data_IF_239117492047
#
_entry.id   IF_239117492047
#
_cell.length_a   1.000
_cell.length_b   1.000
_cell.length_c   1.000
_cell.angle_alpha   90.00
_cell.angle_beta   90.00
_cell.angle_gamma   90.00
#
_symmetry.space_group_name_H-M   'P 1'
#
loop_
_entity.id
_entity.type
_entity.pdbx_description
1 polymer ?
#
# COMPACT_ATOMS: atom_id res chain seq x y z
N UNK A 1 -7.53 1.53 -2.03
CA UNK A 1 -7.20 1.49 -0.35
C UNK A 1 -6.87 2.82 -0.17
N UNK A 2 -7.67 3.36 0.82
CA UNK A 2 -7.87 4.88 1.58
C UNK A 2 -6.96 4.92 2.68
N UNK A 3 -5.88 5.67 2.99
CA UNK A 3 -5.86 5.61 4.51
C UNK A 3 -6.61 7.33 5.15
N UNK A 4 -6.75 7.43 6.37
CA UNK A 4 -8.04 8.41 6.53
C UNK A 4 -7.02 9.59 6.88
N UNK A 5 -7.05 10.72 6.85
CA UNK A 5 -6.63 11.99 7.68
C UNK A 5 -7.65 12.55 8.32
N UNK A 6 -6.94 11.96 9.56
CA UNK A 6 -7.68 12.36 11.06
C UNK A 6 -7.10 13.88 11.41
N UNK A 7 -8.55 14.68 10.93
CA UNK A 7 -8.06 16.18 11.53
C UNK A 7 -8.37 16.57 12.83
N UNK A 8 -7.94 16.67 13.80
CA UNK A 8 -8.54 16.70 15.39
C UNK A 8 -9.07 17.82 15.00
N UNK A 9 -10.05 18.78 15.65
CA UNK A 9 -9.94 20.25 15.63
C UNK A 9 -10.59 20.03 17.45
N UNK A 10 -9.97 20.64 18.19
CA UNK A 10 -10.64 20.56 19.54
C UNK A 10 -11.82 21.33 19.93
N UNK A 11 -13.00 21.32 20.78
CA UNK A 11 -12.90 20.50 22.29
C UNK A 11 -13.98 19.56 22.84
N UNK A 12 -15.10 20.00 21.51
CA UNK A 12 -16.20 18.86 21.62
C UNK A 12 -16.41 18.05 20.29
N UNK A 13 -15.51 18.32 19.22
CA UNK A 13 -15.78 17.54 17.89
C UNK A 13 -14.49 17.76 17.07
N UNK A 14 -14.56 16.56 16.70
CA UNK A 14 -13.58 16.12 15.73
C UNK A 14 -14.12 16.15 14.14
N UNK A 15 -13.24 16.55 13.15
CA UNK A 15 -13.62 16.49 11.98
C UNK A 15 -12.65 15.21 11.31
N UNK A 16 -13.53 14.02 10.86
CA UNK A 16 -12.81 12.82 10.06
C UNK A 16 -12.77 12.77 8.64
N UNK A 17 -12.18 13.27 8.14
CA UNK A 17 -11.88 12.96 6.81
C UNK A 17 -11.06 11.80 6.37
N UNK A 18 -11.16 11.43 4.92
CA UNK A 18 -10.47 10.50 4.32
C UNK A 18 -10.11 11.17 2.92
N UNK A 19 -9.23 11.38 2.42
CA UNK A 19 -8.77 11.67 1.03
C UNK A 19 -7.72 10.70 0.42
N UNK A 20 -8.36 10.67 -0.61
CA UNK A 20 -7.38 9.54 -1.76
C UNK A 20 -6.40 10.09 -2.21
N UNK A 21 -5.18 9.22 -2.58
CA UNK A 21 -4.47 10.17 -3.34
C UNK A 21 -4.31 10.29 -4.93
N UNK A 22 -3.38 11.35 -5.35
CA UNK A 22 -3.76 11.72 -6.55
C UNK A 22 -3.27 10.34 -7.54
N UNK A 23 -4.02 9.74 -8.06
CA UNK A 23 -4.09 9.23 -9.62
C UNK A 23 -4.56 7.54 -9.02
N UNK A 24 -5.25 7.72 -7.87
CA UNK A 24 -6.25 6.35 -7.60
C UNK A 24 -8.16 6.90 -7.21
N UNK A 25 -8.68 5.82 -7.54
CA UNK A 25 -10.12 6.18 -7.41
C UNK A 25 -10.75 7.34 -8.53
N UNK A 26 -11.36 8.03 -7.76
CA UNK A 26 -11.93 9.40 -8.51
C UNK A 26 -10.60 10.51 -8.99
N UNK A 27 -10.00 10.65 -7.64
CA UNK A 27 -8.62 11.37 -7.98
C UNK A 27 -7.71 11.24 -9.02
N UNK A 28 -8.18 11.79 -10.61
CA UNK A 28 -7.27 11.77 -11.24
C UNK A 28 -7.36 12.85 -11.72
N UNK A 29 -6.81 13.62 -12.53
CA UNK A 29 -6.95 14.65 -13.07
C UNK A 29 -6.83 15.06 -14.36
N UNK A 30 -7.68 15.52 -15.01
CA UNK A 30 -8.50 15.46 -16.35
C UNK A 30 -8.81 14.74 -17.31
N UNK A 31 -7.98 13.44 -16.81
CA UNK A 31 -8.49 12.19 -18.24
C UNK A 31 -8.41 10.97 -17.51
N UNK A 32 -9.08 9.98 -18.14
CA UNK A 32 -9.32 8.69 -17.27
C UNK A 32 -8.45 7.88 -16.67
N UNK A 33 -8.24 7.12 -15.80
CA UNK A 33 -7.15 6.75 -15.13
C UNK A 33 -6.00 6.20 -16.12
N UNK A 34 -6.79 5.14 -17.03
CA UNK A 34 -6.02 4.77 -17.71
C UNK A 34 -4.91 5.26 -18.94
N UNK A 35 -5.63 6.48 -18.95
CA UNK A 35 -4.84 7.18 -20.17
C UNK A 35 -3.83 8.14 -19.36
N UNK A 36 -4.00 8.49 -18.03
CA UNK A 36 -3.06 9.13 -17.26
C UNK A 36 -1.74 8.67 -16.80
N UNK A 37 -1.83 6.65 -16.74
CA UNK A 37 -0.83 6.03 -16.17
C UNK A 37 -0.23 5.66 -17.52
N UNK A 38 -1.00 5.95 -18.90
CA UNK A 38 -0.28 5.33 -19.92
C UNK A 38 0.73 6.69 -21.04
N UNK A 39 0.22 7.86 -20.29
CA UNK A 39 1.08 8.97 -20.36
C UNK A 39 1.87 9.48 -19.48
N UNK A 40 3.18 9.08 -20.30
CA UNK A 40 4.89 9.47 -19.03
C UNK A 40 4.65 10.94 -18.78
N UNK A 41 4.31 12.32 -19.43
CA UNK A 41 4.44 13.14 -18.57
C UNK A 41 3.41 13.47 -17.41
N UNK A 42 1.80 12.88 -17.50
CA UNK A 42 1.13 12.76 -16.35
C UNK A 42 1.36 11.89 -15.76
N UNK A 43 1.91 10.72 -15.80
CA UNK A 43 2.66 9.99 -14.90
C UNK A 43 3.56 10.42 -13.78
N UNK A 44 4.46 10.92 -14.48
CA UNK A 44 5.54 12.23 -13.36
C UNK A 44 5.03 12.76 -12.57
N UNK A 45 3.65 13.19 -13.02
CA UNK A 45 2.88 13.67 -11.29
C UNK A 45 2.88 12.93 -10.06
N UNK A 46 2.41 11.43 -10.22
CA UNK A 46 1.97 10.19 -9.42
C UNK A 46 3.82 10.16 -8.96
N UNK A 47 3.53 10.85 -7.55
CA UNK A 47 4.82 11.09 -6.54
C UNK A 47 4.41 11.65 -5.66
N UNK A 48 5.19 11.14 -4.27
CA UNK A 48 4.74 11.47 -2.42
C UNK A 48 5.29 12.93 -2.42
N UNK A 49 6.01 13.93 -3.13
CA UNK A 49 6.42 14.76 -2.73
C UNK A 49 4.78 15.70 -3.59
N UNK A 50 4.92 15.77 -4.65
CA UNK A 50 3.62 15.83 -5.04
C UNK A 50 2.02 16.18 -3.98
N UNK A 51 1.55 14.85 -4.30
CA UNK A 51 0.63 14.32 -2.99
C UNK A 51 0.98 14.66 -1.41
N UNK A 52 1.81 15.44 -0.94
CA UNK A 52 1.97 16.09 0.26
C UNK A 52 1.50 17.32 0.04
N UNK A 53 1.63 17.94 -1.09
CA UNK A 53 1.46 18.88 -1.17
C UNK A 53 0.12 19.22 -1.49
N UNK A 54 -0.86 18.18 -2.13
CA UNK A 54 -2.35 18.20 -2.11
C UNK A 54 -2.51 17.73 -0.69
N UNK A 55 -2.08 17.26 0.19
CA UNK A 55 -2.64 16.98 1.42
C UNK A 55 -2.37 18.84 2.31
N UNK A 56 -1.34 19.39 2.02
CA UNK A 56 -1.22 20.56 2.67
C UNK A 56 -2.51 22.11 2.41
N UNK A 57 -2.59 21.50 1.22
CA UNK A 57 -3.59 22.39 0.13
C UNK A 57 -4.91 22.03 0.63
N UNK A 58 -5.61 20.60 0.77
CA UNK A 58 -6.63 20.49 1.03
C UNK A 58 -6.83 21.15 2.52
N UNK A 59 -5.53 20.77 3.48
CA UNK A 59 -5.61 20.54 4.93
C UNK A 59 -5.83 22.27 4.93
N UNK A 60 -5.06 23.58 4.50
CA UNK A 60 -5.22 24.54 4.79
C UNK A 60 -6.53 25.05 4.64
N UNK A 61 -7.18 24.61 3.52
CA UNK A 61 -8.31 25.28 2.67
C UNK A 61 -9.25 24.61 3.61
N UNK A 62 -9.28 23.45 4.42
CA UNK A 62 -10.02 23.45 5.42
C UNK A 62 -10.36 23.92 6.89
N UNK A 63 -8.92 24.45 7.29
CA UNK A 63 -9.16 25.01 7.96
C UNK A 63 -9.63 26.72 7.88
N UNK A 64 -9.43 27.13 6.75
CA UNK A 64 -9.88 28.49 6.05
C UNK A 64 -11.71 28.46 6.04
N UNK A 65 -12.00 27.27 5.63
CA UNK A 65 -13.45 27.14 5.25
C UNK A 65 -14.11 27.02 6.63
N UNK A 66 -13.68 26.19 7.73
CA UNK A 66 -14.10 26.43 8.99
C UNK A 66 -13.53 26.94 9.84
N UNK A 67 -13.06 28.51 9.63
CA UNK A 67 -12.52 29.47 10.72
C UNK A 67 -11.93 28.98 11.69
N UNK A 68 -10.89 27.46 11.18
CA UNK A 68 -10.32 27.18 12.17
C UNK A 68 -9.14 26.79 12.51
N UNK A 69 -8.54 27.91 12.00
CA UNK A 69 -6.41 27.88 11.85
C UNK A 69 -5.89 27.81 12.85
N UNK A 70 -6.64 27.96 14.22
CA UNK A 70 -5.85 27.38 15.45
C UNK A 70 -5.76 26.01 16.16
N UNK A 71 -6.71 25.41 15.26
CA UNK A 71 -6.87 23.86 15.40
C UNK A 71 -5.85 22.89 14.91
N UNK A 72 -5.63 21.97 15.90
CA UNK A 72 -4.37 20.94 15.50
C UNK A 72 -4.83 20.46 14.18
N UNK A 73 -3.74 19.65 13.58
CA UNK A 73 -4.11 18.36 12.63
C UNK A 73 -3.24 17.57 13.47
N UNK A 74 -3.90 16.08 13.17
CA UNK A 74 -3.39 14.76 12.94
C UNK A 74 -3.40 14.14 12.09
N UNK A 75 -2.45 13.69 11.48
CA UNK A 75 -2.17 12.74 10.23
C UNK A 75 -2.27 11.57 10.77
N UNK A 76 -2.86 10.61 10.32
CA UNK A 76 -2.85 9.16 10.45
C UNK A 76 -2.41 8.13 9.10
N UNK A 77 -1.80 7.29 8.92
CA UNK A 77 -1.17 6.81 8.43
C UNK A 77 -1.11 5.43 8.23
N UNK A 78 -1.10 4.70 7.39
CA UNK A 78 -0.80 3.09 7.40
C UNK A 78 -0.11 2.81 6.18
N UNK A 79 1.22 1.72 5.82
CA UNK A 79 1.61 1.28 5.00
C UNK A 79 2.02 1.90 3.75
N UNK A 80 2.17 2.27 3.25
CA UNK A 80 2.92 3.22 2.08
C UNK A 80 2.51 4.52 2.45
N UNK A 81 1.48 4.99 2.99
CA UNK A 81 0.77 6.23 3.14
C UNK A 81 1.17 6.79 4.52
N UNK A 82 1.79 5.41 5.42
CA UNK A 82 2.32 6.13 6.93
C UNK A 82 3.90 6.36 6.46
N UNK A 83 4.13 6.33 5.66
CA UNK A 83 5.60 6.86 5.26
C UNK A 83 5.61 8.31 4.56
N UNK A 84 4.04 8.28 4.36
CA UNK A 84 3.74 9.73 3.58
C UNK A 84 3.67 10.72 4.74
N UNK A 85 2.88 10.14 6.17
CA UNK A 85 2.31 10.68 7.43
C UNK A 85 3.42 10.97 8.50
N UNK A 86 4.28 10.31 8.40
CA UNK A 86 5.62 10.61 9.43
C UNK A 86 6.05 12.26 8.71
N UNK A 87 6.32 12.32 7.55
CA UNK A 87 6.78 13.36 7.17
C UNK A 87 5.98 15.10 7.51
N UNK A 88 4.66 15.05 8.49
CA UNK A 88 4.12 15.36 8.99
C UNK A 88 3.93 15.82 10.36
N UNK A 89 4.39 15.33 10.97
CA UNK A 89 4.50 15.10 12.47
C UNK A 89 3.59 14.02 13.28
N UNK A 90 3.62 13.23 12.28
CA UNK A 90 2.09 12.31 12.69
C UNK A 90 2.22 10.61 12.59
N UNK A 91 1.08 10.06 13.26
CA UNK A 91 1.17 8.40 13.46
C UNK A 91 1.31 7.86 12.28
N UNK A 92 1.83 6.71 12.54
CA UNK A 92 2.38 6.02 11.36
C UNK A 92 2.36 4.18 11.49
N UNK A 93 1.32 3.37 11.26
CA UNK A 93 1.45 1.93 11.71
C UNK A 93 0.26 1.17 10.88
N UNK A 94 1.29 0.24 10.38
CA UNK A 94 2.66 -0.33 9.88
C UNK A 94 3.19 0.22 9.05
N UNK A 95 4.30 0.96 8.81
CA UNK A 95 4.81 1.68 7.91
C UNK A 95 6.30 1.34 7.68
N UNK A 96 6.41 0.58 6.86
CA UNK A 96 7.49 -0.20 6.31
C UNK A 96 8.83 0.35 5.79
N UNK A 97 9.52 1.87 6.70
CA UNK A 97 10.30 2.96 5.85
C UNK A 97 11.96 2.37 5.66
N UNK A 98 12.13 0.98 6.86
CA UNK A 98 13.51 0.76 7.08
C UNK A 98 13.48 -0.62 6.17
N UNK A 99 12.32 -0.83 5.13
CA UNK A 99 12.50 -1.84 3.86
C UNK A 99 12.95 -0.83 2.94
N UNK A 100 13.34 -0.26 2.27
CA UNK A 100 13.98 1.10 1.63
C UNK A 100 15.81 0.92 2.02
N UNK A 101 16.73 1.84 0.73
CA UNK A 101 18.03 1.86 1.02
C UNK A 101 18.73 0.60 1.04
N UNK A 102 18.31 -0.64 1.06
CA UNK A 102 19.11 -1.86 2.09
C UNK A 102 19.37 -2.03 2.98
N UNK A 103 18.31 -1.13 3.87
CA UNK A 103 18.62 -1.20 5.41
C UNK A 103 18.31 -2.30 5.87
N UNK A 104 16.95 -2.99 5.71
CA UNK A 104 16.88 -4.43 5.35
C UNK A 104 17.17 -5.26 4.57
N UNK A 105 16.95 -6.77 4.84
CA UNK A 105 17.80 -7.74 4.48
C UNK A 105 16.37 -8.19 2.82
N UNK A 106 16.66 -7.80 2.25
CA UNK A 106 16.35 -8.20 1.32
C UNK A 106 14.85 -9.41 1.16
N UNK A 107 15.26 -10.37 1.70
CA UNK A 107 14.58 -11.22 1.98
C UNK A 107 14.00 -11.43 3.38
N UNK A 108 13.60 -10.34 4.16
CA UNK A 108 13.19 -10.52 5.44
C UNK A 108 11.51 -10.03 5.43
N UNK A 109 11.25 -9.54 4.29
CA UNK A 109 9.66 -10.11 4.15
C UNK A 109 9.04 -11.34 4.05
N UNK A 110 9.91 -12.14 3.16
CA UNK A 110 9.57 -13.92 3.32
C UNK A 110 10.03 -14.42 4.39
N UNK A 111 10.67 -13.93 5.16
CA UNK A 111 11.10 -14.53 6.09
C UNK A 111 10.00 -14.28 7.53
N UNK A 112 9.88 -13.52 7.37
CA UNK A 112 8.29 -12.77 8.17
C UNK A 112 7.09 -14.06 8.15
N UNK A 113 6.88 -13.73 6.49
CA UNK A 113 5.55 -14.70 6.30
C UNK A 113 5.54 -16.21 6.40
N UNK A 114 7.38 -16.71 6.02
CA UNK A 114 7.55 -17.91 6.05
C UNK A 114 7.41 -18.56 7.74
N UNK A 115 7.74 -17.35 8.55
CA UNK A 115 7.74 -17.37 10.08
C UNK A 115 5.89 -17.58 10.75
N UNK A 116 5.41 -16.55 10.02
CA UNK A 116 3.57 -16.70 10.57
C UNK A 116 3.09 -17.83 10.30
N UNK A 117 3.90 -18.58 8.56
CA UNK A 117 3.05 -20.20 8.44
C UNK A 117 3.42 -21.09 9.60
N UNK A 118 4.85 -20.81 10.13
CA UNK A 118 5.47 -21.78 10.95
C UNK A 118 4.88 -22.02 12.62
N UNK A 119 4.66 -20.48 12.87
CA UNK A 119 3.72 -20.35 13.86
C UNK A 119 2.27 -21.08 14.08
N UNK A 120 1.90 -21.13 12.72
CA UNK A 120 0.45 -21.49 12.57
C UNK A 120 0.60 -23.05 13.01
N UNK A 121 1.50 -23.32 12.02
CA UNK A 121 1.76 -25.14 12.20
C UNK A 121 3.18 -25.69 11.39
N UNK A 122 3.79 -26.22 11.85
CA UNK A 122 4.89 -26.66 11.54
C UNK A 122 4.74 -27.47 10.38
N UNK A 123 3.36 -28.67 10.31
CA UNK A 123 2.97 -29.54 9.14
C UNK A 123 2.57 -28.37 7.72
N UNK A 124 2.03 -26.96 8.21
CA UNK A 124 1.64 -26.08 7.00
C UNK A 124 3.07 -25.72 6.31
N UNK A 125 4.29 -25.49 7.00
CA UNK A 125 5.15 -24.91 6.90
C UNK A 125 6.21 -25.79 5.76
N UNK A 126 6.05 -27.09 6.46
CA UNK A 126 6.70 -27.95 5.80
C UNK A 126 5.86 -28.63 4.32
N UNK A 127 4.92 -28.63 4.50
CA UNK A 127 3.98 -29.23 3.05
C UNK A 127 3.99 -27.45 2.35
N UNK A 128 3.73 -26.39 2.52
CA UNK A 128 4.28 -25.36 1.59
C UNK A 128 5.50 -25.44 0.99
N UNK A 129 6.40 -25.07 2.03
CA UNK A 129 8.48 -25.42 1.38
C UNK A 129 7.98 -26.90 0.70
N UNK A 130 7.51 -28.33 0.35
CA UNK A 130 7.90 -29.70 -0.63
C UNK A 130 6.97 -29.20 -1.50
N UNK A 131 6.13 -28.62 -1.32
CA UNK A 131 4.80 -28.28 -2.39
C UNK A 131 5.47 -27.43 -3.82
N UNK A 132 6.78 -26.65 -3.54
CA UNK A 132 7.07 -25.98 -4.58
C UNK A 132 8.24 -26.93 -5.49
N UNK A 133 8.89 -27.72 -4.56
CA UNK A 133 9.78 -28.51 -5.45
C UNK A 133 9.05 -29.56 -5.97
N UNK A 134 8.04 -30.13 -5.73
CA UNK A 134 7.37 -31.33 -6.15
C UNK A 134 6.23 -30.60 -7.69
N UNK A 135 6.22 -28.95 -7.25
CA UNK A 135 6.00 -28.27 -8.24
C UNK A 135 6.91 -28.54 -9.40
N UNK A 136 7.94 -27.93 -9.32
CA UNK A 136 9.16 -27.72 -10.55
C UNK A 136 9.55 -29.38 -11.16
N UNK A 137 9.34 -30.44 -9.71
CA UNK A 137 9.49 -31.79 -10.59
C UNK A 137 8.49 -32.51 -11.14
N UNK A 138 6.90 -31.71 -11.28
CA UNK A 138 6.13 -32.13 -12.12
C UNK A 138 6.46 -31.27 -13.70
N UNK A 139 6.42 -29.98 -13.28
CA UNK A 139 6.82 -28.97 -14.32
C UNK A 139 8.19 -29.72 -15.35
N UNK A 140 8.59 -30.30 -14.89
CA UNK A 140 9.62 -30.72 -15.97
C UNK A 140 9.25 -31.79 -16.33
N UNK A 141 8.32 -32.57 -16.41
CA UNK A 141 7.90 -33.59 -16.85
C UNK A 141 7.32 -33.30 -17.97
N UNK A 142 7.09 -34.11 -19.34
CA UNK A 142 6.45 -34.26 -19.97
C UNK A 142 4.47 -33.94 -20.10
N UNK A 143 3.81 -32.85 -20.71
CA UNK A 143 2.55 -32.34 -20.39
C UNK A 143 2.73 -32.39 -18.98
N UNK A 144 3.59 -32.11 -17.96
CA UNK A 144 3.94 -31.36 -16.42
C UNK A 144 2.84 -30.38 -16.31
N UNK A 145 3.47 -29.00 -17.55
CA UNK A 145 2.59 -28.10 -16.96
C UNK A 145 1.24 -28.17 -17.05
N UNK A 146 0.54 -29.02 -18.19
CA UNK A 146 -0.58 -28.72 -18.61
C UNK A 146 -1.43 -29.94 -17.04
N UNK A 147 -0.65 -30.83 -16.75
CA UNK A 147 -1.11 -31.21 -15.55
C UNK A 147 -1.52 -30.46 -14.39
N UNK A 148 -0.26 -29.62 -14.47
CA UNK A 148 -0.44 -28.94 -13.04
C UNK A 148 -1.46 -27.68 -13.16
N UNK A 149 -1.75 -27.19 -14.41
CA UNK A 149 -2.87 -26.11 -14.94
C UNK A 149 -4.30 -26.59 -14.97
N UNK A 150 -4.36 -27.96 -14.89
CA UNK A 150 -5.23 -28.92 -14.87
C UNK A 150 -5.49 -28.73 -12.99
N UNK A 151 -4.66 -29.12 -12.84
CA UNK A 151 -5.18 -29.47 -11.08
C UNK A 151 -5.28 -28.15 -10.05
N UNK A 152 -4.24 -27.26 -10.53
CA UNK A 152 -4.28 -26.01 -10.01
C UNK A 152 -5.71 -24.94 -11.00
N UNK A 153 -6.72 -25.16 -11.83
CA UNK A 153 -7.41 -24.44 -12.54
C UNK A 153 -7.11 -23.39 -13.29
N UNK A 154 -6.09 -23.39 -13.23
CA UNK A 154 -5.06 -21.58 -13.80
C UNK A 154 -6.01 -21.62 -15.35
N UNK A 155 -6.32 -20.55 -15.31
CA UNK A 155 -7.44 -19.74 -16.74
C UNK A 155 -6.93 -19.96 -17.69
N UNK A 156 -5.55 -20.15 -18.18
CA UNK A 156 -4.63 -20.53 -19.41
C UNK A 156 -4.02 -21.02 -19.47
N UNK A 157 -4.62 -21.98 -20.82
CA UNK A 157 -3.83 -23.30 -21.62
C UNK A 157 -2.30 -22.99 -21.96
#
# INVERSE_FOLDING_TARGET
>A
MAAPILAYLGEESSLDMMTLYRFYGKSVPFVSSKDALNNATLRGYLNSGQALVDYAKILLHIKENLSAEMSPIIVVGASYRGISSQSLGAVASPAPILYFDNITPSNAYYDLVTNDCREASEGCYMTIKQSWVEMDKTAARKNGLAFLSKKFKTCKK
#
